data_IF_615023326730
#
_entry.id   IF_615023326730
#
_cell.length_a   1.000
_cell.length_b   1.000
_cell.length_c   1.000
_cell.angle_alpha   90.00
_cell.angle_beta   90.00
_cell.angle_gamma   90.00
#
_symmetry.space_group_name_H-M   'P 1'
#
loop_
_entity.id
_entity.type
_entity.pdbx_description
1 polymer ?
#
# COMPACT_ATOMS: atom_id res chain seq x y z
N UNK A 1 -3.53 -2.58 10.71
CA UNK A 1 -2.45 -2.81 10.77
C UNK A 1 -1.90 -2.65 9.21
N UNK A 2 -1.54 -3.67 8.18
CA UNK A 2 -1.67 -3.49 6.91
C UNK A 2 -1.78 -2.17 5.66
N UNK A 3 -3.36 -2.70 5.45
CA UNK A 3 -3.38 -1.35 5.30
C UNK A 3 -3.33 0.22 5.12
N UNK A 4 -3.21 0.07 6.54
CA UNK A 4 -2.58 1.20 7.09
C UNK A 4 -1.38 1.70 7.31
N UNK A 5 -0.52 0.94 6.89
CA UNK A 5 1.16 0.92 6.67
C UNK A 5 1.11 1.06 5.33
N UNK A 6 -0.15 1.12 4.19
CA UNK A 6 0.34 0.94 3.08
C UNK A 6 -0.34 2.53 2.63
N UNK A 7 -1.42 3.11 3.20
CA UNK A 7 -1.63 4.37 3.33
C UNK A 7 -0.95 5.26 3.83
N UNK A 8 -0.07 4.82 5.09
CA UNK A 8 1.04 5.86 6.24
C UNK A 8 2.20 5.86 4.64
N UNK A 9 2.87 4.73 4.30
CA UNK A 9 3.68 5.19 3.19
C UNK A 9 3.75 5.38 2.00
N UNK A 10 2.55 5.44 1.56
CA UNK A 10 2.08 5.78 0.41
C UNK A 10 1.65 7.45 0.09
N UNK A 11 1.22 8.31 1.69
CA UNK A 11 0.67 9.33 2.04
C UNK A 11 2.46 10.04 2.15
N UNK A 12 3.25 9.24 2.37
CA UNK A 12 4.23 10.11 2.95
C UNK A 12 5.37 10.42 2.12
N UNK A 13 5.18 9.09 0.97
CA UNK A 13 5.81 9.20 -0.39
C UNK A 13 5.67 10.13 -1.64
N UNK A 14 4.14 10.23 -1.37
CA UNK A 14 3.34 11.41 -2.32
C UNK A 14 3.41 12.89 -1.88
N UNK A 15 3.64 13.31 -0.59
CA UNK A 15 4.11 14.55 0.28
C UNK A 15 5.63 15.04 -0.27
N UNK A 16 6.11 14.20 -0.42
CA UNK A 16 8.09 13.77 -0.59
C UNK A 16 8.15 14.15 -2.24
N UNK A 17 7.45 13.08 -3.19
CA UNK A 17 7.41 13.27 -4.49
C UNK A 17 6.37 14.70 -4.80
N UNK A 18 5.76 15.12 -4.20
CA UNK A 18 5.27 16.62 -4.52
C UNK A 18 5.97 17.75 -4.30
N UNK A 19 6.77 17.72 -2.93
CA UNK A 19 7.66 18.84 -2.73
C UNK A 19 8.92 18.80 -3.88
N UNK A 20 9.41 17.51 -4.00
CA UNK A 20 10.47 17.35 -5.15
C UNK A 20 10.26 17.46 -6.34
N UNK A 21 9.18 17.87 -7.07
CA UNK A 21 8.28 18.27 -8.14
C UNK A 21 7.68 19.56 -7.79
N UNK A 22 7.81 20.65 -7.40
CA UNK A 22 7.54 21.81 -6.52
C UNK A 22 5.43 21.76 -6.48
N UNK A 23 4.50 20.87 -6.78
CA UNK A 23 3.50 20.24 -6.72
C UNK A 23 3.24 20.88 -5.12
N UNK A 24 1.93 22.01 -5.34
CA UNK A 24 1.63 22.17 -4.00
C UNK A 24 0.51 21.24 -3.33
N UNK A 25 0.41 20.83 -2.83
CA UNK A 25 -0.87 19.96 -2.10
C UNK A 25 -1.65 20.30 -1.14
N UNK A 26 -2.43 20.90 -1.31
CA UNK A 26 -3.80 21.77 -0.31
C UNK A 26 -4.00 20.93 1.00
N UNK A 27 -4.54 19.91 0.22
CA UNK A 27 -5.07 18.83 0.79
C UNK A 27 -4.80 17.37 0.37
N UNK A 28 -5.00 15.88 0.98
CA UNK A 28 -4.54 15.27 0.07
C UNK A 28 -5.30 14.09 1.17
N UNK A 29 -6.31 13.26 0.53
CA UNK A 29 -7.07 12.10 1.33
C UNK A 29 -6.45 11.27 0.71
N UNK A 30 -6.20 9.58 1.39
CA UNK A 30 -6.01 8.22 0.85
C UNK A 30 -6.47 7.00 1.33
N UNK A 31 -7.47 6.42 0.84
CA UNK A 31 -7.89 5.26 0.88
C UNK A 31 -7.17 3.92 0.11
N UNK A 32 -7.15 3.13 1.57
CA UNK A 32 -6.78 1.80 0.91
C UNK A 32 -8.39 0.64 1.21
N UNK A 33 -8.32 -0.07 0.80
CA UNK A 33 -9.72 -1.15 0.85
C UNK A 33 -8.92 -2.08 0.36
N UNK A 34 -9.32 -3.39 1.03
CA UNK A 34 -9.07 -5.30 0.81
C UNK A 34 -10.25 -6.06 1.15
N UNK A 35 -10.20 -7.26 0.20
CA UNK A 35 -11.03 -7.76 0.47
C UNK A 35 -10.10 -9.25 1.26
N UNK A 36 -10.79 -9.90 1.88
CA UNK A 36 -10.45 -11.23 2.59
C UNK A 36 -11.88 -11.88 2.62
N UNK A 37 -11.24 -13.09 2.97
CA UNK A 37 -12.16 -14.66 3.23
C UNK A 37 -11.80 -15.20 4.29
N UNK A 38 -12.03 -14.86 5.56
CA UNK A 38 -11.98 -15.58 7.00
C UNK A 38 -12.07 -17.19 6.88
N UNK A 39 -12.96 -17.85 6.02
CA UNK A 39 -13.18 -19.12 6.00
C UNK A 39 -11.57 -19.68 5.93
N UNK A 40 -10.65 -19.35 5.04
CA UNK A 40 -8.96 -19.43 5.12
C UNK A 40 -8.25 -19.42 6.28
N UNK A 41 -8.43 -18.31 7.03
CA UNK A 41 -7.58 -17.96 8.01
C UNK A 41 -8.08 -19.02 9.48
N UNK A 42 -9.73 -18.88 9.07
CA UNK A 42 -10.13 -19.68 10.64
C UNK A 42 -10.07 -21.58 10.08
N UNK A 43 -9.83 -21.52 8.87
CA UNK A 43 -9.54 -22.88 8.86
C UNK A 43 -10.19 -23.64 8.44
N UNK A 44 -11.53 -23.06 7.69
CA UNK A 44 -12.94 -23.56 7.55
C UNK A 44 -13.06 -24.22 6.13
N UNK A 45 -12.01 -23.32 5.31
CA UNK A 45 -11.94 -24.13 4.05
C UNK A 45 -10.23 -23.79 3.74
N UNK A 46 -9.71 -25.31 2.92
CA UNK A 46 -8.73 -25.26 2.44
C UNK A 46 -8.35 -24.70 0.96
N UNK A 47 -9.22 -24.59 0.27
CA UNK A 47 -9.60 -23.92 -1.62
C UNK A 47 -9.14 -22.26 -1.05
N UNK A 48 -9.67 -21.64 -0.03
CA UNK A 48 -9.54 -20.21 0.34
C UNK A 48 -7.96 -19.63 0.48
N UNK A 49 -7.40 -19.23 -0.21
CA UNK A 49 -6.15 -18.80 0.53
C UNK A 49 -6.06 -17.74 1.35
N UNK A 50 -5.36 -17.62 2.65
CA UNK A 50 -5.03 -16.87 3.36
C UNK A 50 -4.60 -15.75 3.08
N UNK A 51 -4.95 -14.29 3.59
CA UNK A 51 -4.66 -13.10 3.11
C UNK A 51 -5.97 -12.49 2.47
N UNK A 52 -5.37 -11.10 1.92
CA UNK A 52 -6.03 -10.60 1.05
C UNK A 52 -5.95 -10.69 -0.67
N UNK A 53 -7.19 -10.71 -0.82
CA UNK A 53 -7.40 -11.76 -2.51
C UNK A 53 -7.41 -10.00 -3.04
N UNK A 54 -7.68 -9.08 -2.65
CA UNK A 54 -7.45 -7.92 -3.44
C UNK A 54 -7.51 -6.44 -2.62
N UNK A 55 -6.45 -5.81 -3.05
CA UNK A 55 -6.09 -4.34 -2.02
C UNK A 55 -6.58 -2.99 -3.50
N UNK A 56 -7.62 -2.00 -2.87
CA UNK A 56 -7.43 -1.07 -4.21
C UNK A 56 -6.76 0.60 -3.08
N UNK A 57 -6.14 1.00 -3.51
CA UNK A 57 -5.48 2.36 -3.49
C UNK A 57 -6.12 3.52 -4.10
N UNK A 58 -6.84 4.81 -3.52
CA UNK A 58 -7.21 5.56 -3.83
C UNK A 58 -6.72 6.77 -3.34
N UNK A 59 -6.69 7.73 -4.41
CA UNK A 59 -6.33 9.13 -4.05
C UNK A 59 -6.99 10.06 -4.20
N UNK A 60 -7.10 10.77 -3.43
CA UNK A 60 -8.37 12.60 -3.33
C UNK A 60 -7.52 13.70 -3.43
N UNK A 61 -6.98 14.55 -3.97
CA UNK A 61 -6.02 15.67 -4.08
C UNK A 61 -6.72 16.78 -4.29
N UNK A 62 -6.26 18.07 -3.55
CA UNK A 62 -6.48 19.47 -3.90
C UNK A 62 -5.61 20.14 -4.13
N UNK A 63 -5.31 20.42 -5.02
CA UNK A 63 -4.02 20.96 -6.09
C UNK A 63 -4.32 21.68 -7.49
N UNK A 64 -3.67 22.36 -7.92
CA UNK A 64 -3.53 23.33 -8.94
C UNK A 64 -2.47 22.73 -10.10
N UNK A 65 -2.22 21.45 -9.74
CA UNK A 65 -1.28 21.00 -10.81
C UNK A 65 -1.83 20.28 -11.97
N UNK A 66 -1.10 20.55 -13.40
CA UNK A 66 -1.88 20.13 -14.20
C UNK A 66 -1.51 18.30 -14.50
N UNK A 67 -2.86 18.17 -15.45
CA UNK A 67 -2.98 16.76 -15.65
C UNK A 67 -2.09 15.45 -15.47
N UNK A 68 -0.73 16.72 -16.41
CA UNK A 68 0.69 15.67 -16.58
C UNK A 68 1.54 15.74 -15.30
N UNK A 69 1.51 16.51 -14.90
CA UNK A 69 1.94 16.75 -13.45
C UNK A 69 1.38 15.61 -12.13
N UNK A 70 0.28 15.87 -11.82
CA UNK A 70 -0.99 14.39 -11.31
C UNK A 70 -0.36 12.98 -11.86
N UNK A 71 -0.15 12.71 -12.88
CA UNK A 71 0.06 11.39 -13.80
C UNK A 71 1.55 11.38 -12.82
N UNK A 72 2.50 12.01 -13.23
CA UNK A 72 3.76 12.34 -12.90
C UNK A 72 3.39 11.76 -11.54
N UNK A 73 3.02 12.73 -10.68
CA UNK A 73 2.98 12.71 -8.70
C UNK A 73 2.52 11.10 -8.79
N UNK A 74 1.47 10.91 -9.16
CA UNK A 74 1.15 9.25 -8.80
C UNK A 74 1.50 8.18 -8.98
N UNK A 75 2.44 8.80 -10.68
CA UNK A 75 3.60 7.43 -11.09
C UNK A 75 4.50 6.97 -10.15
N UNK A 76 5.17 8.62 -10.01
CA UNK A 76 6.09 8.01 -8.93
C UNK A 76 6.19 7.69 -7.02
N UNK A 77 4.81 8.47 -6.60
CA UNK A 77 4.36 8.11 -5.66
C UNK A 77 4.19 6.25 -5.83
N UNK A 78 3.60 5.36 -6.52
CA UNK A 78 3.36 3.87 -6.77
C UNK A 78 5.14 3.75 -7.11
N UNK A 79 6.02 3.93 -7.54
CA UNK A 79 7.29 3.21 -7.98
C UNK A 79 7.79 3.55 -6.55
N UNK A 80 7.77 4.42 -5.90
CA UNK A 80 8.86 4.72 -4.68
C UNK A 80 8.20 4.51 -3.32
N UNK A 81 6.71 4.03 -3.16
CA UNK A 81 6.10 3.64 -1.86
C UNK A 81 6.63 2.72 -1.77
N UNK A 82 7.33 1.85 -0.80
CA UNK A 82 8.19 0.70 -0.46
C UNK A 82 6.72 -0.29 -0.46
N UNK A 83 5.67 0.33 0.56
CA UNK A 83 5.18 -0.99 1.18
C UNK A 83 4.09 -1.41 0.25
N UNK A 84 3.97 -0.49 -1.72
CA UNK A 84 3.25 -0.56 -2.34
C UNK A 84 3.98 -1.87 -2.87
N UNK A 85 5.33 -1.22 -3.25
CA UNK A 85 6.03 -2.03 -3.92
C UNK A 85 6.52 -3.68 -3.69
N UNK A 86 6.50 -3.58 -2.29
CA UNK A 86 6.69 -4.72 -1.28
C UNK A 86 5.62 -5.68 -1.39
N UNK A 87 4.31 -5.27 -1.22
CA UNK A 87 2.53 -5.86 -1.80
C UNK A 87 3.05 -6.43 -3.10
N UNK A 88 3.04 -5.47 -4.10
CA UNK A 88 2.91 -5.84 -5.71
C UNK A 88 3.98 -6.76 -6.05
N UNK A 89 5.36 -7.14 -5.28
CA UNK A 89 6.44 -7.42 -5.55
C UNK A 89 7.07 -8.15 -4.51
N UNK A 90 6.35 -9.52 -3.88
CA UNK A 90 6.58 -10.28 -2.29
C UNK A 90 8.18 -10.80 -3.16
N UNK A 91 8.88 -10.38 -1.63
CA UNK A 91 10.13 -10.30 -1.62
C UNK A 91 10.62 -11.94 -1.08
N UNK A 92 11.89 -12.79 -1.18
CA UNK A 92 11.92 -13.75 -0.38
C UNK A 92 11.49 -13.90 1.11
N UNK A 93 10.58 -14.56 1.73
CA UNK A 93 10.50 -14.67 3.29
C UNK A 93 11.41 -16.04 3.77
N UNK A 94 11.96 -15.56 5.08
CA UNK A 94 12.32 -17.16 5.19
C UNK A 94 11.82 -16.79 7.17
N UNK A 95 11.55 -18.17 7.75
CA UNK A 95 10.98 -18.11 9.07
C UNK A 95 11.48 -18.87 9.70
N UNK A 96 12.23 -18.83 10.90
CA UNK A 96 12.78 -19.64 11.78
C UNK A 96 12.86 -19.75 12.98
N UNK A 97 12.36 -21.29 13.28
CA UNK A 97 11.70 -21.39 14.72
C UNK A 97 12.89 -22.07 15.50
N UNK A 98 12.52 -22.04 16.81
CA UNK A 98 13.02 -22.81 17.92
C UNK A 98 12.16 -22.57 19.21
N UNK A 99 12.26 -24.04 19.36
CA UNK A 99 11.27 -24.52 20.37
C UNK A 99 12.71 -24.96 21.36
N UNK A 100 11.86 -24.01 22.25
CA UNK A 100 12.33 -24.13 23.77
C UNK A 100 11.96 -25.62 24.52
N UNK A 101 12.81 -26.27 25.07
CA UNK A 101 12.57 -27.74 25.62
C UNK A 101 11.44 -27.13 26.43
N UNK A 102 10.37 -28.35 26.69
CA UNK A 102 9.04 -28.64 27.73
C UNK A 102 9.93 -28.52 29.27
#
# INVERSE_FOLDING_TARGET
MLLEALVACAGVTLNAVATALGIVLRDATLKAEGDLDFRGTLGLSKEVPVGFQQIRLSFELDTDASKEQLETLLRLTERYCVVFQTLKHSPAIAVSRRVKDQ
#
